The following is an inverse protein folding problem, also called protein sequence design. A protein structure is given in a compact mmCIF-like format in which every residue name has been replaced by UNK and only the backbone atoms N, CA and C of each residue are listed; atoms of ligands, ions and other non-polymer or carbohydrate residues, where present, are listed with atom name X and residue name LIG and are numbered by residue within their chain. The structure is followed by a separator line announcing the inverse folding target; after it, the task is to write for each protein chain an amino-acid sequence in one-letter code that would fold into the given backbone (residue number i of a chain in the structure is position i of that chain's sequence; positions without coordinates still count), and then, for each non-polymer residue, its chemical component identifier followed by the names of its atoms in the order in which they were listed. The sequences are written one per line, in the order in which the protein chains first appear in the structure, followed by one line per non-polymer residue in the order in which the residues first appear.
data_IF_857418291522
#
_entry.id   IF_857418291522
#
_cell.length_a   1.000
_cell.length_b   1.000
_cell.length_c   1.000
_cell.angle_alpha   90.00
_cell.angle_beta   90.00
_cell.angle_gamma   90.00
#
_symmetry.space_group_name_H-M   'P 1'
#
loop_
_entity.id
_entity.type
_entity.pdbx_description
1 polymer ?
#
# COMPACT_ATOMS: atom_id res chain seq x y z
N UNK A 1 101.09 -11.76 -4.87
CA UNK A 1 99.62 -12.56 -5.15
C UNK A 1 98.37 -11.89 -4.38
N UNK A 2 97.83 -10.95 -4.20
CA UNK A 2 96.57 -10.88 -3.13
C UNK A 2 95.56 -10.18 -3.39
N UNK A 3 95.38 -9.80 -4.71
CA UNK A 3 94.49 -9.27 -5.33
C UNK A 3 93.12 -10.24 -5.88
N UNK A 4 93.40 -10.95 -6.06
CA UNK A 4 92.34 -12.23 -6.55
C UNK A 4 90.94 -12.71 -5.74
N UNK A 5 91.24 -12.93 -4.64
CA UNK A 5 90.47 -13.49 -3.21
C UNK A 5 88.96 -12.40 -3.22
N UNK A 6 89.06 -11.17 -3.38
CA UNK A 6 87.69 -10.17 -3.46
C UNK A 6 87.12 -10.51 -4.16
N UNK A 7 87.55 -10.37 -5.74
CA UNK A 7 86.28 -10.82 -6.97
C UNK A 7 85.96 -12.16 -7.14
N UNK A 8 86.71 -13.31 -6.22
CA UNK A 8 85.91 -14.73 -5.98
C UNK A 8 84.60 -14.84 -4.79
N UNK A 9 84.87 -13.61 -4.08
CA UNK A 9 83.89 -13.40 -3.08
C UNK A 9 82.60 -12.84 -3.27
N UNK A 10 83.20 -12.00 -4.15
CA UNK A 10 81.62 -11.09 -4.77
C UNK A 10 81.24 -11.61 -6.04
N UNK A 11 81.67 -12.57 -6.27
CA UNK A 11 80.80 -13.97 -7.68
C UNK A 11 79.88 -14.48 -6.39
N UNK A 12 80.30 -14.92 -5.33
CA UNK A 12 79.70 -16.03 -4.64
C UNK A 12 78.94 -15.24 -3.75
N UNK A 13 78.83 -13.84 -3.39
CA UNK A 13 77.72 -13.39 -3.05
C UNK A 13 76.94 -12.83 -3.53
N UNK A 14 76.90 -12.51 -5.00
CA UNK A 14 76.16 -12.43 -6.21
C UNK A 14 75.32 -13.77 -6.60
N UNK A 15 75.90 -14.60 -6.45
CA UNK A 15 75.36 -16.05 -6.75
C UNK A 15 74.46 -16.81 -5.53
N UNK A 16 74.65 -16.41 -4.34
CA UNK A 16 73.94 -16.75 -3.00
C UNK A 16 72.44 -15.78 -2.81
N UNK A 17 72.53 -14.66 -3.91
CA UNK A 17 70.96 -13.69 -3.31
C UNK A 17 70.00 -13.93 -4.50
N UNK A 18 70.20 -14.34 -5.45
CA UNK A 18 69.54 -15.09 -6.70
C UNK A 18 68.68 -16.22 -6.38
N UNK A 19 67.35 -17.11 -5.54
CA UNK A 19 66.82 -17.53 -5.06
C UNK A 19 65.24 -17.18 -4.88
N UNK A 20 65.03 -16.50 -6.10
CA UNK A 20 63.91 -15.63 -6.33
C UNK A 20 63.09 -17.23 -6.80
N UNK A 21 62.86 -18.25 -5.66
CA UNK A 21 61.88 -19.43 -6.16
C UNK A 21 60.93 -18.61 -6.77
N UNK A 22 60.13 -19.21 -7.71
CA UNK A 22 58.50 -19.25 -8.15
C UNK A 22 57.99 -19.29 -6.61
N UNK A 23 56.94 -18.42 -6.20
CA UNK A 23 55.97 -19.09 -5.13
C UNK A 23 55.01 -20.41 -5.53
N UNK A 24 55.12 -21.13 -5.25
CA UNK A 24 54.47 -22.44 -5.28
C UNK A 24 53.61 -22.49 -4.67
N UNK A 25 52.50 -23.19 -5.08
CA UNK A 25 50.94 -23.57 -4.39
C UNK A 25 50.77 -24.62 -4.52
N UNK A 26 49.70 -25.17 -3.47
CA UNK A 26 49.24 -26.81 -3.33
C UNK A 26 47.82 -26.02 -3.23
N UNK A 27 47.07 -27.38 -4.41
CA UNK A 27 45.61 -27.36 -3.87
C UNK A 27 45.35 -28.52 -2.89
N UNK A 28 44.39 -28.13 -2.32
CA UNK A 28 43.74 -29.20 -1.90
C UNK A 28 41.97 -29.07 -2.17
N UNK A 29 41.13 -30.18 -1.90
CA UNK A 29 39.74 -30.33 -1.82
C UNK A 29 39.32 -31.75 -1.62
N UNK A 30 38.09 -31.30 -0.84
CA UNK A 30 37.42 -32.12 0.17
C UNK A 30 35.90 -31.68 -0.30
N UNK A 31 35.20 -32.73 0.35
CA UNK A 31 33.62 -32.78 0.02
C UNK A 31 33.06 -34.10 1.59
N UNK A 32 32.12 -33.30 1.89
CA UNK A 32 32.17 -33.28 3.88
C UNK A 32 31.42 -34.47 3.38
N UNK A 33 30.94 -35.07 2.39
CA UNK A 33 29.86 -36.83 2.11
C UNK A 33 30.71 -37.48 0.85
N UNK A 34 30.74 -38.78 0.78
CA UNK A 34 30.87 -39.25 -0.18
C UNK A 34 29.41 -40.40 -0.99
N UNK A 35 28.74 -40.48 0.15
CA UNK A 35 27.04 -40.25 -0.67
C UNK A 35 26.16 -39.48 -0.12
N UNK A 36 25.39 -39.00 -0.83
CA UNK A 36 23.66 -38.06 -0.21
C UNK A 36 22.44 -38.69 -0.89
N UNK A 37 21.63 -38.12 -0.60
CA UNK A 37 20.02 -38.39 -1.03
C UNK A 37 19.94 -37.29 -2.10
N UNK A 38 18.98 -37.54 -3.27
CA UNK A 38 18.61 -36.80 -4.22
C UNK A 38 18.15 -35.30 -3.39
N UNK A 39 18.41 -33.99 -3.71
CA UNK A 39 18.20 -32.98 -3.39
C UNK A 39 19.01 -32.53 -2.16
N UNK A 40 19.69 -33.38 -1.37
CA UNK A 40 20.49 -33.45 0.17
C UNK A 40 21.55 -32.03 -0.48
N UNK A 41 21.82 -31.50 0.83
CA UNK A 41 23.27 -30.57 0.67
C UNK A 41 24.67 -31.57 0.88
N UNK A 42 25.66 -30.91 -0.59
CA UNK A 42 26.57 -31.64 -0.31
C UNK A 42 27.45 -30.46 -0.38
N UNK A 43 28.91 -30.15 0.80
CA UNK A 43 29.31 -29.20 1.12
C UNK A 43 30.79 -29.70 0.27
N UNK A 44 31.41 -28.92 -0.39
CA UNK A 44 32.46 -28.85 -1.30
C UNK A 44 33.46 -27.92 -0.94
N UNK A 45 35.05 -28.07 -0.28
CA UNK A 45 35.65 -27.20 -0.12
C UNK A 45 36.67 -27.24 -0.72
N UNK A 46 37.82 -26.19 -1.17
CA UNK A 46 38.73 -26.06 -2.41
C UNK A 46 39.91 -25.27 -1.40
N UNK A 47 41.13 -25.64 -1.59
CA UNK A 47 41.39 -24.54 -0.76
C UNK A 47 42.90 -24.75 -1.05
N UNK A 48 43.46 -23.21 -1.62
CA UNK A 48 44.84 -23.47 -2.33
C UNK A 48 45.52 -22.58 -1.62
N UNK A 49 46.79 -23.11 -0.79
CA UNK A 49 48.18 -22.58 -0.33
C UNK A 49 49.33 -22.30 -0.79
N UNK A 50 49.64 -21.13 -0.71
CA UNK A 50 51.12 -20.58 -1.17
C UNK A 50 51.96 -20.97 -0.45
N UNK A 51 53.54 -20.76 -0.93
CA UNK A 51 54.52 -21.09 -0.27
C UNK A 51 54.70 -19.90 0.40
N UNK A 52 54.38 -18.83 0.43
CA UNK A 52 54.56 -17.47 0.49
C UNK A 52 53.52 -16.24 0.95
N UNK A 53 53.56 -14.82 0.82
CA UNK A 53 52.19 -14.07 0.50
C UNK A 53 51.43 -13.93 -0.66
N UNK A 54 52.52 -14.33 -1.90
CA UNK A 54 51.81 -14.05 -3.30
C UNK A 54 50.87 -13.44 -3.41
N UNK A 55 51.42 -12.25 -3.18
CA UNK A 55 50.93 -10.91 -3.64
C UNK A 55 50.82 -10.42 -4.89
N UNK A 56 51.57 -11.06 -5.76
CA UNK A 56 51.45 -11.01 -7.74
C UNK A 56 50.56 -11.85 -8.21
N UNK A 57 49.85 -13.14 -7.23
CA UNK A 57 48.67 -14.17 -7.56
C UNK A 57 47.77 -13.30 -7.71
N UNK A 58 46.46 -13.63 -8.25
CA UNK A 58 45.80 -13.43 -8.29
C UNK A 58 44.52 -15.27 -9.00
N UNK A 59 43.79 -15.36 -8.16
CA UNK A 59 42.73 -16.89 -8.32
C UNK A 59 41.27 -16.20 -8.92
N UNK A 60 41.53 -17.09 -10.05
CA UNK A 60 39.83 -16.79 -10.32
C UNK A 60 39.21 -18.41 -10.19
N UNK A 61 38.29 -18.16 -9.42
CA UNK A 61 37.75 -19.80 -9.23
C UNK A 61 36.04 -19.35 -8.20
N UNK A 62 35.37 -19.58 -9.55
CA UNK A 62 33.59 -19.31 -9.36
C UNK A 62 32.88 -19.98 -10.14
N UNK A 63 32.90 -21.66 -9.82
CA UNK A 63 32.30 -22.02 -10.39
C UNK A 63 30.67 -22.50 -10.00
N UNK A 64 30.04 -21.15 -9.57
CA UNK A 64 28.41 -21.40 -8.77
C UNK A 64 27.62 -21.12 -10.28
N UNK A 65 26.54 -22.01 -10.44
CA UNK A 65 25.26 -22.31 -11.20
C UNK A 65 24.49 -23.16 -11.29
N UNK A 66 24.18 -23.06 -12.32
CA UNK A 66 23.34 -24.29 -12.78
C UNK A 66 24.20 -25.19 -13.34
N UNK A 67 23.98 -26.66 -13.02
CA UNK A 67 24.65 -27.83 -13.99
C UNK A 67 23.16 -28.49 -13.86
N UNK A 68 23.96 -29.34 -15.67
CA UNK A 68 22.95 -30.34 -16.11
C UNK A 68 22.44 -31.55 -14.76
N UNK A 69 23.31 -31.66 -13.81
CA UNK A 69 23.00 -32.93 -13.06
C UNK A 69 22.84 -32.25 -11.27
N UNK A 70 23.56 -31.05 -11.27
CA UNK A 70 23.24 -30.05 -9.85
C UNK A 70 23.21 -28.81 -9.84
N UNK A 71 22.99 -28.45 -8.85
CA UNK A 71 22.80 -26.60 -8.65
C UNK A 71 24.23 -26.69 -7.67
N UNK A 72 24.62 -25.64 -7.73
CA UNK A 72 26.19 -25.34 -7.33
C UNK A 72 26.08 -24.00 -6.74
N UNK A 73 25.85 -23.59 -5.46
CA UNK A 73 25.64 -22.19 -4.53
C UNK A 73 26.83 -21.65 -4.44
N UNK A 74 27.26 -20.66 -4.08
CA UNK A 74 28.49 -20.07 -3.34
C UNK A 74 28.69 -20.18 -1.70
N UNK A 75 29.20 -20.57 -1.07
CA UNK A 75 28.62 -20.65 0.61
C UNK A 75 29.66 -19.15 1.11
N UNK A 76 30.95 -19.24 0.83
CA UNK A 76 31.79 -18.30 1.24
C UNK A 76 33.23 -18.07 0.72
N UNK A 77 34.32 -17.45 0.32
CA UNK A 77 35.41 -16.82 -0.15
C UNK A 77 35.95 -16.47 0.83
N UNK A 78 37.02 -17.01 1.24
CA UNK A 78 38.71 -16.51 2.02
C UNK A 78 39.66 -16.53 1.96
N UNK A 79 40.48 -14.81 2.21
CA UNK A 79 41.83 -14.92 1.91
C UNK A 79 42.70 -15.02 3.62
N UNK A 80 43.40 -15.57 3.48
CA UNK A 80 43.86 -15.25 5.10
C UNK A 80 46.01 -15.94 5.09
N UNK A 81 46.64 -14.75 5.56
CA UNK A 81 48.12 -14.94 6.37
C UNK A 81 48.20 -15.88 6.94
N UNK A 82 48.47 -16.97 7.08
CA UNK A 82 49.23 -17.32 8.25
C UNK A 82 50.44 -17.99 8.34
N UNK A 83 50.99 -17.94 8.83
CA UNK A 83 52.44 -17.73 9.21
C UNK A 83 53.48 -17.25 7.81
N UNK A 84 52.76 -16.09 7.45
CA UNK A 84 53.28 -15.56 6.03
C UNK A 84 52.95 -15.87 5.25
N UNK A 85 52.56 -17.13 4.98
CA UNK A 85 51.43 -18.05 3.93
C UNK A 85 50.86 -17.51 3.24
N UNK A 86 49.87 -17.37 2.16
CA UNK A 86 48.48 -16.81 1.78
C UNK A 86 47.48 -18.24 1.70
N UNK A 87 46.77 -18.07 2.27
CA UNK A 87 45.50 -19.25 1.99
C UNK A 87 44.33 -19.08 1.87
N UNK A 88 43.59 -19.36 0.78
CA UNK A 88 42.05 -19.04 0.29
C UNK A 88 41.93 -20.33 0.26
N UNK A 89 40.28 -19.90 0.38
CA UNK A 89 39.25 -21.47 1.21
C UNK A 89 38.20 -20.64 -0.03
N UNK A 90 37.72 -21.74 -0.65
CA UNK A 90 36.80 -21.37 -1.45
C UNK A 90 35.61 -22.50 -0.70
N UNK A 91 34.53 -22.47 -0.76
CA UNK A 91 33.33 -23.07 -0.33
C UNK A 91 31.86 -22.71 -0.81
N UNK A 92 31.30 -23.99 -1.22
CA UNK A 92 30.16 -24.44 -2.02
C UNK A 92 29.27 -25.55 -1.87
N UNK A 93 28.08 -25.28 -2.06
CA UNK A 93 26.85 -26.00 -1.54
C UNK A 93 25.99 -26.30 -2.87
N UNK A 94 26.54 -28.11 -3.47
CA UNK A 94 25.88 -28.57 -4.11
C UNK A 94 24.53 -29.30 -3.70
N UNK A 95 23.42 -28.88 -4.93
CA UNK A 95 22.11 -29.90 -4.61
C UNK A 95 22.55 -30.75 -5.63
N UNK A 96 22.45 -32.15 -5.15
CA UNK A 96 21.97 -33.06 -6.68
C UNK A 96 20.82 -32.95 -7.60
N UNK A 97 20.28 -33.01 -8.38
CA UNK A 97 19.30 -33.55 -9.59
C UNK A 97 18.94 -34.82 -9.70
N UNK A 98 20.11 -36.05 -9.97
CA UNK A 98 19.21 -37.16 -10.59
C UNK A 98 20.65 -37.95 -9.45
N UNK A 99 19.52 -39.19 -9.24
CA UNK A 99 20.10 -40.25 -8.27
C UNK A 99 20.90 -41.08 -9.06
N UNK A 100 22.70 -40.38 -9.56
CA UNK A 100 23.86 -41.02 -9.85
C UNK A 100 24.85 -40.71 -9.11
N UNK A 101 26.54 -41.63 -9.65
CA UNK A 101 27.72 -40.76 -9.32
C UNK A 101 28.18 -39.47 -9.87
N UNK A 102 27.85 -38.46 -9.15
CA UNK A 102 27.83 -36.83 -9.48
C UNK A 102 29.43 -37.01 -9.67
N UNK A 103 30.06 -36.44 -10.52
CA UNK A 103 31.63 -35.78 -10.41
C UNK A 103 31.70 -34.27 -10.51
N UNK A 104 32.70 -34.11 -9.38
CA UNK A 104 32.55 -32.48 -9.14
C UNK A 104 34.35 -32.28 -9.97
N UNK A 105 34.15 -31.69 -10.98
CA UNK A 105 35.57 -31.42 -11.85
C UNK A 105 35.59 -29.73 -12.17
N UNK A 106 36.21 -29.05 -11.76
CA UNK A 106 36.13 -28.03 -11.78
C UNK A 106 37.56 -27.64 -12.16
N UNK A 107 37.67 -26.25 -13.20
CA UNK A 107 38.63 -25.43 -13.39
C UNK A 107 38.74 -24.27 -12.72
N UNK A 108 40.28 -23.75 -12.43
CA UNK A 108 40.58 -22.69 -11.85
C UNK A 108 41.69 -21.98 -12.57
N UNK A 109 41.71 -20.71 -12.51
CA UNK A 109 42.79 -19.83 -13.50
C UNK A 109 43.34 -18.92 -12.72
N UNK A 110 44.74 -19.38 -13.09
CA UNK A 110 45.88 -18.20 -12.13
C UNK A 110 46.52 -17.26 -12.88
N UNK A 111 46.15 -16.19 -12.55
CA UNK A 111 46.92 -14.75 -13.25
C UNK A 111 47.87 -14.56 -12.11
N UNK A 112 49.36 -13.94 -12.59
CA UNK A 112 50.36 -13.84 -12.61
C UNK A 112 50.74 -12.25 -12.70
N UNK A 113 50.89 -11.46 -12.09
CA UNK A 113 51.60 -10.26 -12.37
C UNK A 113 52.38 -10.11 -13.03
N UNK A 114 52.81 -9.38 -13.94
CA UNK A 114 54.28 -10.07 -14.80
C UNK A 114 54.55 -8.51 -14.45
N UNK A 115 56.28 -8.20 -14.34
CA UNK A 115 57.09 -7.32 -13.33
C UNK A 115 56.63 -5.58 -14.42
N UNK A 116 56.79 -6.54 -16.14
CA UNK A 116 56.04 -5.49 -16.85
C UNK A 116 54.98 -4.14 -16.84
N UNK A 117 53.86 -5.07 -16.03
CA UNK A 117 52.86 -4.42 -15.67
C UNK A 117 53.12 -3.84 -14.28
N UNK A 118 53.70 -4.31 -13.05
CA UNK A 118 54.24 -3.33 -12.18
C UNK A 118 55.40 -1.97 -12.66
N UNK A 119 56.13 -2.33 -13.26
CA UNK A 119 56.75 -1.44 -13.95
C UNK A 119 56.07 -0.06 -14.66
N UNK A 120 55.25 -0.48 -15.58
CA UNK A 120 54.29 0.10 -16.63
C UNK A 120 53.46 1.07 -15.09
N UNK A 121 53.38 0.36 -14.17
CA UNK A 121 52.30 1.46 -13.21
C UNK A 121 53.03 2.14 -12.54
N UNK A 122 53.79 1.84 -11.91
CA UNK A 122 55.11 2.66 -10.99
C UNK A 122 55.54 3.84 -11.60
N UNK A 123 55.73 3.70 -13.09
CA UNK A 123 56.21 5.15 -14.22
C UNK A 123 55.36 5.99 -14.55
N UNK A 124 54.25 5.44 -14.40
CA UNK A 124 53.10 6.55 -14.74
C UNK A 124 52.81 7.04 -16.14
N UNK A 125 53.33 5.44 -16.91
CA UNK A 125 53.07 6.03 -18.90
C UNK A 125 51.60 5.89 -19.05
N UNK A 126 51.27 7.03 -19.21
CA UNK A 126 49.66 6.95 -19.81
C UNK A 126 49.32 6.30 -21.25
N UNK A 127 49.91 5.27 -22.04
CA UNK A 127 49.89 4.95 -22.75
C UNK A 127 49.74 3.35 -23.66
N UNK A 128 49.33 2.85 -22.20
CA UNK A 128 49.16 0.98 -22.64
C UNK A 128 48.05 0.62 -21.66
N UNK A 129 46.85 0.91 -21.74
CA UNK A 129 45.83 -0.01 -21.18
C UNK A 129 46.01 -1.16 -21.55
N UNK A 130 46.65 -2.42 -20.57
CA UNK A 130 46.24 -3.79 -20.33
C UNK A 130 47.42 -4.09 -19.09
N UNK A 131 46.95 -4.79 -18.33
CA UNK A 131 47.78 -5.02 -17.00
C UNK A 131 48.05 -6.43 -17.76
N UNK A 132 49.27 -6.92 -18.21
CA UNK A 132 49.71 -7.41 -18.31
C UNK A 132 50.08 -8.77 -17.41
N UNK A 133 49.42 -10.05 -17.33
CA UNK A 133 49.13 -10.89 -16.58
C UNK A 133 49.04 -12.41 -17.17
N UNK A 134 50.40 -13.13 -16.90
CA UNK A 134 50.08 -14.46 -17.14
C UNK A 134 49.55 -15.27 -16.66
N UNK A 135 48.23 -16.06 -17.35
CA UNK A 135 47.34 -16.75 -16.81
C UNK A 135 47.98 -18.25 -17.36
N UNK A 136 47.42 -19.11 -16.06
CA UNK A 136 47.44 -20.68 -15.68
C UNK A 136 46.44 -21.01 -15.49
N UNK A 137 45.67 -21.90 -16.23
CA UNK A 137 44.52 -23.01 -16.46
C UNK A 137 44.85 -24.51 -15.82
N UNK A 138 44.42 -25.13 -14.16
CA UNK A 138 44.76 -25.83 -13.48
C UNK A 138 43.22 -26.69 -13.33
N UNK A 139 43.16 -27.65 -13.47
CA UNK A 139 41.90 -29.19 -13.28
C UNK A 139 42.07 -29.10 -11.62
N UNK A 140 40.82 -28.86 -10.57
CA UNK A 140 41.00 -29.27 -9.33
C UNK A 140 41.01 -30.43 -9.21
N UNK A 141 41.51 -31.12 -8.59
CA UNK A 141 41.00 -32.60 -7.61
C UNK A 141 39.62 -32.90 -8.23
N UNK A 142 38.67 -33.80 -8.61
CA UNK A 142 38.00 -34.47 -9.46
C UNK A 142 37.31 -35.17 -7.72
N UNK A 143 36.03 -34.39 -7.29
CA UNK A 143 35.44 -34.88 -6.42
C UNK A 143 33.98 -36.05 -6.27
N UNK A 144 33.73 -37.15 -5.96
CA UNK A 144 32.59 -38.00 -6.53
C UNK A 144 31.79 -38.01 -5.11
N UNK A 145 31.05 -37.86 -5.70
CA UNK A 145 29.70 -38.21 -4.80
C UNK A 145 28.40 -39.31 -5.48
N UNK A 146 28.05 -40.40 -4.49
CA UNK A 146 27.17 -40.94 -5.21
C UNK A 146 25.51 -41.22 -4.46
N UNK A 147 24.72 -40.33 -5.59
CA UNK A 147 23.47 -39.68 -5.37
C UNK A 147 22.45 -40.75 -5.25
N UNK A 148 21.58 -40.83 -3.59
CA UNK A 148 21.00 -42.17 -4.04
C UNK A 148 19.33 -41.71 -4.07
N UNK A 149 18.51 -42.24 -4.59
CA UNK A 149 17.23 -42.07 -4.85
C UNK A 149 16.34 -41.69 -3.64
N UNK A 150 15.30 -40.73 -3.68
CA UNK A 150 14.65 -40.51 -2.71
C UNK A 150 13.42 -40.27 -3.56
N UNK A 151 11.63 -41.40 -2.01
CA UNK A 151 10.65 -41.17 -2.56
C UNK A 151 9.71 -39.67 -2.37
N UNK A 152 10.18 -38.89 -1.85
CA UNK A 152 10.02 -37.30 -2.43
C UNK A 152 10.73 -36.49 -2.40
N UNK A 153 10.34 -34.99 -3.46
CA UNK A 153 11.19 -34.02 -3.62
C UNK A 153 11.30 -33.33 -2.44
N UNK A 154 10.37 -33.55 -1.33
CA UNK A 154 10.97 -32.83 -0.11
C UNK A 154 12.35 -33.37 0.72
N UNK A 155 13.40 -33.09 0.88
CA UNK A 155 14.22 -33.52 0.97
C UNK A 155 14.88 -32.50 2.64
N UNK A 156 14.74 -32.92 3.92
CA UNK A 156 15.57 -32.76 4.73
C UNK A 156 15.09 -32.46 5.81
N UNK A 157 15.38 -31.91 7.20
CA UNK A 157 15.04 -32.21 8.46
C UNK A 157 14.11 -30.75 8.51
N UNK A 158 12.54 -30.82 8.63
CA UNK A 158 11.61 -30.06 8.37
C UNK A 158 10.54 -30.13 10.11
N UNK A 159 10.46 -29.13 10.25
CA UNK A 159 9.23 -29.10 11.67
C UNK A 159 8.25 -27.80 11.23
N UNK A 160 7.26 -28.29 11.68
CA UNK A 160 5.62 -27.48 10.63
C UNK A 160 5.29 -26.87 11.99
N UNK A 161 4.50 -25.33 11.96
CA UNK A 161 4.03 -24.69 13.70
C UNK A 161 3.10 -23.93 12.31
N UNK A 162 1.54 -23.85 12.84
CA UNK A 162 0.65 -23.09 13.00
C UNK A 162 0.66 -22.07 13.80
N UNK A 163 0.30 -21.17 13.59
CA UNK A 163 -0.31 -20.24 14.65
C UNK A 163 -1.62 -19.71 14.12
N UNK A 164 -2.55 -19.51 15.14
CA UNK A 164 -3.92 -20.02 14.83
C UNK A 164 -4.79 -18.97 16.19
N UNK A 165 -5.72 -18.13 15.96
CA UNK A 165 -6.54 -17.80 17.02
C UNK A 165 -7.45 -18.70 17.52
N UNK A 166 -8.73 -18.45 18.61
CA UNK A 166 -9.33 -18.79 18.88
C UNK A 166 -10.18 -19.42 17.86
N UNK A 167 -10.93 -20.34 17.57
CA UNK A 167 -11.74 -20.91 16.29
C UNK A 167 -13.10 -20.25 16.25
N UNK A 168 -13.70 -18.77 16.76
CA UNK A 168 -14.58 -18.34 17.11
C UNK A 168 -14.43 -17.11 16.24
N UNK A 169 -15.56 -17.45 15.37
CA UNK A 169 -15.66 -15.66 14.30
C UNK A 169 -17.04 -15.32 13.81
N UNK A 170 -17.28 -13.98 13.72
CA UNK A 170 -18.75 -13.68 13.25
C UNK A 170 -18.81 -14.11 11.65
N UNK A 171 -20.02 -14.26 11.30
CA UNK A 171 -20.48 -14.41 9.95
C UNK A 171 -19.46 -13.39 8.99
N UNK A 172 -19.26 -13.72 8.04
CA UNK A 172 -18.16 -12.72 7.02
C UNK A 172 -16.72 -12.39 7.83
N UNK A 173 -16.66 -12.39 8.93
CA UNK A 173 -15.43 -12.17 9.93
C UNK A 173 -14.48 -13.25 9.52
N UNK A 174 -12.81 -12.65 8.69
CA UNK A 174 -11.74 -13.74 8.22
C UNK A 174 -11.47 -14.24 9.60
N UNK A 175 -11.45 -15.79 9.39
CA UNK A 175 -10.44 -16.35 10.38
C UNK A 175 -9.24 -16.66 9.59
N UNK A 176 -8.15 -16.58 10.50
CA UNK A 176 -6.54 -16.65 10.03
C UNK A 176 -5.66 -17.10 10.39
N UNK A 177 -4.92 -18.17 9.65
CA UNK A 177 -4.27 -19.11 9.82
C UNK A 177 -2.80 -18.79 9.38
N UNK A 178 -1.77 -18.72 9.56
CA UNK A 178 -0.17 -18.69 9.10
C UNK A 178 0.49 -20.30 9.68
N UNK A 179 1.14 -20.42 8.67
CA UNK A 179 1.63 -21.62 8.52
C UNK A 179 3.23 -20.97 8.36
N UNK A 180 3.87 -21.95 9.35
CA UNK A 180 5.37 -21.79 9.07
C UNK A 180 6.00 -23.48 9.23
N UNK A 181 6.89 -23.47 7.94
CA UNK A 181 7.75 -24.54 8.17
C UNK A 181 9.06 -24.40 8.19
N UNK A 182 9.77 -24.69 9.50
CA UNK A 182 10.94 -24.07 9.56
C UNK A 182 12.01 -25.35 9.47
N UNK A 183 13.55 -25.48 8.94
CA UNK A 183 14.47 -26.22 9.17
C UNK A 183 15.43 -26.20 8.20
N UNK A 184 16.10 -27.46 8.04
CA UNK A 184 17.19 -27.21 6.88
C UNK A 184 17.16 -28.50 5.89
N UNK A 185 17.10 -28.15 4.15
CA UNK A 185 16.58 -28.64 3.62
C UNK A 185 16.11 -27.90 1.95
N UNK A 186 15.06 -28.37 1.01
CA UNK A 186 15.04 -28.03 0.36
C UNK A 186 13.69 -27.36 -0.21
N UNK A 187 13.70 -26.13 0.56
CA UNK A 187 12.42 -25.04 0.54
C UNK A 187 12.15 -24.56 -0.57
N UNK A 188 12.98 -24.86 -1.83
CA UNK A 188 12.25 -25.10 -3.20
C UNK A 188 11.46 -26.10 -3.58
N UNK A 189 11.47 -27.24 -3.34
CA UNK A 189 10.52 -28.47 -3.09
C UNK A 189 9.28 -27.95 -2.35
N UNK A 190 8.49 -26.67 -1.46
CA UNK A 190 7.54 -26.61 -0.82
C UNK A 190 6.60 -26.28 -2.27
N UNK A 191 5.37 -27.02 -2.20
CA UNK A 191 4.63 -26.34 -3.00
C UNK A 191 3.56 -25.48 -2.35
N UNK A 192 2.79 -24.68 -2.51
CA UNK A 192 1.94 -23.21 -2.11
C UNK A 192 1.01 -24.41 -1.45
N UNK A 193 0.60 -24.01 -0.46
CA UNK A 193 -0.90 -24.88 0.29
C UNK A 193 -2.25 -24.19 0.26
N UNK A 194 -2.87 -25.47 -0.72
CA UNK A 194 -4.17 -24.73 -0.68
C UNK A 194 -5.60 -25.39 -0.19
N UNK A 195 -6.31 -24.98 -0.11
CA UNK A 195 -7.61 -25.28 0.70
C UNK A 195 -8.55 -25.75 0.19
N UNK A 196 -9.77 -26.08 -0.08
CA UNK A 196 -10.85 -25.96 -0.78
C UNK A 196 -11.86 -26.73 0.13
N UNK A 197 -12.37 -25.70 0.47
CA UNK A 197 -13.60 -26.24 1.58
C UNK A 197 -14.92 -25.40 0.95
N UNK A 198 -16.46 -26.35 0.94
CA UNK A 198 -17.47 -25.58 0.73
C UNK A 198 -18.16 -25.11 1.14
N UNK A 199 -18.48 -24.02 0.56
CA UNK A 199 -19.15 -22.40 1.16
C UNK A 199 -18.63 -21.37 1.95
N UNK A 200 -16.71 -21.87 1.84
CA UNK A 200 -15.74 -21.01 2.44
C UNK A 200 -15.06 -20.35 1.33
N UNK A 201 -14.58 -19.16 1.51
CA UNK A 201 -14.20 -18.22 0.81
C UNK A 201 -12.54 -18.42 1.23
N UNK A 202 -11.66 -18.86 0.51
CA UNK A 202 -10.16 -19.05 1.61
C UNK A 202 -8.98 -17.44 0.51
N UNK A 203 -8.77 -17.55 0.99
CA UNK A 203 -7.43 -16.03 0.38
C UNK A 203 -6.53 -16.61 0.95
N UNK A 204 -5.30 -16.74 0.51
CA UNK A 204 -4.20 -17.70 0.61
C UNK A 204 -3.14 -16.57 0.03
N UNK A 205 -2.42 -16.04 0.84
CA UNK A 205 -1.50 -14.88 0.65
C UNK A 205 -0.07 -15.40 -0.01
N UNK A 206 0.89 -14.74 -0.44
CA UNK A 206 1.85 -15.16 -1.17
C UNK A 206 2.94 -15.99 -0.05
N UNK A 207 3.27 -16.98 -0.90
CA UNK A 207 4.38 -17.62 0.07
C UNK A 207 5.97 -16.75 0.36
N UNK A 208 6.20 -16.76 1.54
CA UNK A 208 7.66 -16.78 2.11
C UNK A 208 8.18 -17.18 2.23
N UNK A 209 9.63 -16.81 1.48
CA UNK A 209 10.97 -17.63 2.11
C UNK A 209 11.90 -17.21 2.21
N UNK A 210 12.44 -17.18 3.43
CA UNK A 210 13.10 -16.16 4.15
C UNK A 210 14.25 -17.81 4.68
N UNK A 211 15.71 -17.81 3.81
CA UNK A 211 16.63 -18.72 4.31
C UNK A 211 18.07 -18.18 3.81
N UNK A 212 19.01 -18.87 4.75
CA UNK A 212 20.22 -19.14 4.30
C UNK A 212 21.07 -19.94 3.59
N UNK A 213 21.82 -19.87 3.19
CA UNK A 213 22.71 -21.03 2.92
C UNK A 213 23.76 -21.06 4.02
N UNK A 214 24.17 -22.89 4.34
CA UNK A 214 24.68 -23.23 5.27
C UNK A 214 25.47 -23.96 4.72
N UNK A 215 26.53 -24.74 5.32
CA UNK A 215 27.32 -26.33 4.67
C UNK A 215 26.70 -26.78 4.67
N UNK A 216 25.69 -27.24 5.60
CA UNK A 216 24.50 -28.62 5.60
C UNK A 216 23.19 -28.24 4.88
N UNK A 217 22.87 -27.14 3.99
CA UNK A 217 22.33 -26.73 3.78
C UNK A 217 21.62 -25.29 3.90
N UNK A 218 19.84 -24.85 3.03
CA UNK A 218 19.13 -24.02 3.04
C UNK A 218 18.59 -24.28 4.26
N UNK A 219 19.31 -23.04 5.46
CA UNK A 219 18.72 -23.06 6.98
C UNK A 219 17.44 -22.33 6.93
N UNK A 220 16.44 -22.38 7.47
CA UNK A 220 15.13 -21.13 7.06
C UNK A 220 13.57 -21.13 7.54
N UNK A 221 12.97 -20.36 6.88
CA UNK A 221 11.27 -20.23 7.06
C UNK A 221 10.65 -20.11 6.52
N UNK A 222 10.07 -21.55 5.63
CA UNK A 222 8.56 -21.15 4.91
C UNK A 222 7.27 -20.94 5.38
N UNK A 223 6.89 -19.58 5.09
CA UNK A 223 5.68 -19.39 5.49
C UNK A 223 4.35 -18.78 4.48
N UNK A 224 3.15 -19.39 4.84
CA UNK A 224 2.13 -18.97 4.37
C UNK A 224 0.80 -18.37 5.24
N UNK A 225 0.18 -17.14 4.63
CA UNK A 225 -0.95 -16.88 5.32
C UNK A 225 -2.04 -17.28 4.41
N UNK A 226 -3.31 -17.49 5.17
CA UNK A 226 -4.70 -18.11 5.14
C UNK A 226 -5.57 -16.97 5.87
N UNK A 227 -6.69 -16.60 5.27
CA UNK A 227 -7.88 -15.65 5.97
C UNK A 227 -9.17 -16.93 5.11
N UNK A 228 -10.05 -17.59 6.11
CA UNK A 228 -11.33 -18.24 5.91
C UNK A 228 -12.06 -17.26 5.94
N UNK A 229 -13.13 -17.17 5.55
CA UNK A 229 -14.30 -16.21 5.07
C UNK A 229 -15.55 -17.34 5.06
N UNK A 230 -16.56 -17.78 5.77
CA UNK A 230 -17.34 -18.02 5.77
C UNK A 230 -19.05 -17.28 6.44
N UNK A 231 -20.28 -17.94 6.32
CA UNK A 231 -21.54 -17.45 6.48
C UNK A 231 -21.76 -18.65 8.19
N UNK A 232 -21.25 -20.02 7.61
CA UNK A 232 -21.58 -21.06 8.10
C UNK A 232 -20.55 -21.55 8.98
N UNK A 233 -20.91 -22.46 10.26
CA UNK A 233 -19.52 -23.35 10.35
C UNK A 233 -18.87 -24.10 9.76
N UNK A 234 -17.68 -24.55 9.82
CA UNK A 234 -17.10 -25.10 8.38
C UNK A 234 -15.39 -25.69 9.62
N UNK A 235 -14.93 -26.42 9.20
CA UNK A 235 -13.59 -27.76 8.75
C UNK A 235 -12.78 -27.52 8.04
N UNK A 236 -11.51 -26.89 9.27
CA UNK A 236 -10.34 -26.85 7.76
C UNK A 236 -9.82 -28.39 7.89
N UNK A 237 -9.66 -29.00 6.61
CA UNK A 237 -9.47 -29.87 6.64
C UNK A 237 -7.80 -30.39 7.02
N UNK A 238 -7.43 -31.65 7.89
CA UNK A 238 -6.09 -32.28 7.96
C UNK A 238 -5.41 -32.02 6.65
N UNK A 239 -4.27 -31.30 5.94
CA UNK A 239 -3.23 -31.32 5.52
C UNK A 239 -1.82 -32.48 5.98
N UNK A 240 -1.60 -33.26 5.02
CA UNK A 240 -0.24 -34.09 5.05
C UNK A 240 1.04 -34.01 4.22
N UNK A 241 2.05 -33.45 4.22
CA UNK A 241 3.15 -33.12 3.60
C UNK A 241 4.40 -33.95 3.52
N UNK A 242 4.29 -34.92 3.14
CA UNK A 242 5.29 -35.90 2.45
C UNK A 242 6.79 -35.12 2.74
N UNK A 243 7.89 -36.15 3.31
CA UNK A 243 9.35 -35.63 3.07
C UNK A 243 10.02 -35.90 3.54
N UNK A 244 11.41 -36.35 2.84
CA UNK A 244 12.35 -37.60 3.48
C UNK A 244 12.98 -36.86 4.37
N UNK A 245 12.91 -37.49 5.69
CA UNK A 245 13.92 -36.88 6.71
C UNK A 245 15.45 -37.61 7.07
N UNK A 246 16.22 -36.89 7.16
CA UNK A 246 17.48 -37.37 6.70
C UNK A 246 18.52 -37.84 7.73
N UNK A 247 17.94 -37.35 9.30
CA UNK A 247 18.45 -37.87 10.44
C UNK A 247 17.57 -39.79 10.61
N UNK A 248 16.44 -39.81 9.95
CA UNK A 248 15.79 -40.98 10.40
C UNK A 248 15.82 -41.87 9.36
N UNK A 249 16.31 -41.03 7.95
CA UNK A 249 16.60 -41.80 6.67
C UNK A 249 15.28 -42.87 6.32
N UNK A 250 14.36 -41.77 6.75
CA UNK A 250 12.63 -42.08 5.96
C UNK A 250 11.85 -41.34 5.66
N UNK A 251 10.47 -41.69 5.37
CA UNK A 251 9.49 -41.02 5.01
C UNK A 251 8.80 -40.61 6.34
N UNK A 252 8.83 -38.91 6.02
CA UNK A 252 7.80 -38.91 7.57
C UNK A 252 6.86 -37.48 6.97
N UNK A 253 5.68 -37.64 7.92
CA UNK A 253 4.87 -36.55 7.28
C UNK A 253 4.79 -34.92 7.94
N UNK A 254 4.46 -33.60 7.59
CA UNK A 254 3.97 -32.30 8.44
C UNK A 254 2.63 -32.73 8.84
N UNK A 255 2.50 -32.68 9.02
CA UNK A 255 0.78 -32.49 9.38
C UNK A 255 0.18 -31.26 10.10
N UNK A 256 -0.68 -30.33 9.03
CA UNK A 256 -1.79 -29.30 9.40
C UNK A 256 -3.21 -29.88 10.19
N UNK A 257 -3.16 -29.54 11.45
CA UNK A 257 -4.37 -30.47 12.43
C UNK A 257 -6.10 -30.33 12.08
N UNK A 258 -6.64 -30.79 11.92
CA UNK A 258 -7.99 -30.41 11.77
C UNK A 258 -8.72 -29.57 12.79
N UNK A 259 -9.01 -28.07 11.74
CA UNK A 259 -9.83 -27.40 13.08
C UNK A 259 -11.00 -26.81 12.39
N UNK A 260 -12.02 -26.89 13.57
CA UNK A 260 -13.72 -26.69 13.40
C UNK A 260 -13.59 -25.40 14.12
N UNK A 261 -14.23 -24.38 13.16
CA UNK A 261 -14.38 -23.05 13.24
C UNK A 261 -16.25 -22.61 13.08
N UNK A 262 -16.35 -22.04 14.58
CA UNK A 262 -17.86 -21.90 14.62
C UNK A 262 -17.73 -20.36 14.49
N UNK A 263 -18.81 -20.01 13.36
CA UNK A 263 -19.62 -19.20 13.12
C UNK A 263 -20.52 -18.26 13.83
N UNK A 264 -20.23 -17.42 14.28
CA UNK A 264 -21.34 -16.99 15.31
C UNK A 264 -22.36 -16.24 14.09
N UNK A 265 -23.50 -16.23 14.51
CA UNK A 265 -24.86 -15.31 13.38
C UNK A 265 -24.03 -13.60 13.85
N UNK A 266 -23.44 -13.28 12.09
CA UNK A 266 -23.44 -11.82 12.00
C UNK A 266 -24.36 -11.05 11.87
N UNK A 267 -24.18 -9.44 11.92
CA UNK A 267 -25.17 -8.67 12.59
C UNK A 267 -26.73 -8.86 11.16
N UNK A 268 -27.61 -8.76 12.24
CA UNK A 268 -28.93 -8.65 10.73
C UNK A 268 -28.93 -7.82 10.23
N UNK A 269 -29.27 -7.81 9.02
CA UNK A 269 -29.80 -6.69 7.81
C UNK A 269 -29.99 -5.44 8.26
N UNK A 270 -30.90 -5.56 9.57
CA UNK A 270 -31.22 -4.25 10.33
C UNK A 270 -30.53 -3.57 10.88
N UNK A 271 -29.84 -4.00 11.90
CA UNK A 271 -28.97 -3.61 12.75
C UNK A 271 -27.60 -2.94 11.89
N UNK A 272 -27.23 -3.42 10.53
CA UNK A 272 -26.56 -2.94 9.99
C UNK A 272 -26.77 -1.12 9.42
N UNK A 273 -28.12 -1.07 8.98
CA UNK A 273 -28.92 0.17 8.26
C UNK A 273 -29.80 0.65 9.36
N UNK A 274 -28.89 2.12 9.82
CA UNK A 274 -29.17 3.31 10.48
C UNK A 274 -31.00 3.04 9.89
N UNK A 275 -31.97 3.38 11.14
CA UNK A 275 -33.27 3.45 10.81
C UNK A 275 -33.05 5.00 10.25
N UNK A 276 -33.54 4.95 9.34
CA UNK A 276 -33.84 6.05 8.32
C UNK A 276 -35.17 6.86 9.05
N UNK A 277 -34.61 8.09 9.39
CA UNK A 277 -35.69 8.76 10.72
C UNK A 277 -36.84 8.90 10.15
N UNK A 278 -37.90 8.39 10.35
CA UNK A 278 -39.43 8.53 9.95
C UNK A 278 -39.23 10.16 10.10
N UNK A 279 -39.49 10.86 8.74
CA UNK A 279 -39.82 11.92 9.14
C UNK A 279 -41.64 11.68 9.27
N UNK A 280 -41.85 11.79 10.35
CA UNK A 280 -42.70 11.99 10.86
C UNK A 280 -43.62 13.23 10.45
N UNK A 281 -44.31 12.97 9.22
CA UNK A 281 -44.94 14.27 8.70
C UNK A 281 -45.84 15.06 9.73
N UNK A 282 -45.08 15.89 10.61
CA UNK A 282 -45.57 16.99 11.49
C UNK A 282 -46.51 17.89 10.86
N UNK A 283 -47.80 17.53 10.45
CA UNK A 283 -49.27 18.75 9.98
C UNK A 283 -48.64 20.23 11.16
N UNK A 284 -48.30 20.80 10.52
CA UNK A 284 -48.36 22.09 11.17
C UNK A 284 -49.76 22.55 11.12
N UNK A 285 -50.44 22.48 12.30
CA UNK A 285 -51.77 23.94 11.89
C UNK A 285 -51.84 25.12 11.47
N UNK A 286 -50.58 25.50 11.47
CA UNK A 286 -50.58 27.00 10.41
C UNK A 286 -50.70 26.91 9.19
N UNK A 287 -51.02 25.95 8.87
CA UNK A 287 -51.41 25.59 7.16
C UNK A 287 -52.91 25.39 7.35
N UNK A 288 -53.59 25.25 8.02
CA UNK A 288 -55.06 25.33 8.53
C UNK A 288 -55.28 26.72 8.23
N UNK A 289 -54.83 27.25 9.41
CA UNK A 289 -54.95 29.07 9.45
C UNK A 289 -54.69 29.72 7.93
N UNK A 290 -53.61 29.33 7.39
CA UNK A 290 -53.75 29.81 5.67
C UNK A 290 -54.88 29.67 4.64
N UNK A 291 -55.34 28.25 5.09
CA UNK A 291 -56.40 27.48 4.36
C UNK A 291 -57.89 28.57 4.71
N UNK A 292 -58.01 28.46 5.75
CA UNK A 292 -59.14 29.42 6.54
C UNK A 292 -59.13 31.03 6.08
N UNK A 293 -58.02 31.75 6.07
CA UNK A 293 -57.80 33.13 5.88
C UNK A 293 -57.90 33.25 4.27
N UNK A 294 -57.39 32.56 3.84
CA UNK A 294 -58.07 32.48 2.61
C UNK A 294 -59.37 32.33 1.85
N UNK A 295 -60.06 31.13 2.64
CA UNK A 295 -61.64 31.00 2.36
C UNK A 295 -62.70 32.00 3.33
N UNK A 296 -62.21 32.93 3.95
CA UNK A 296 -62.98 34.40 4.58
C UNK A 296 -62.48 35.34 3.87
N UNK A 297 -61.39 35.55 3.31
CA UNK A 297 -61.11 36.57 2.06
C UNK A 297 -61.74 36.57 1.22
N UNK A 298 -61.99 35.05 0.37
CA UNK A 298 -63.09 35.33 -0.89
C UNK A 298 -63.91 35.35 -0.61
N UNK A 299 -64.52 35.02 0.65
CA UNK A 299 -66.19 35.61 1.38
C UNK A 299 -66.53 36.79 1.45
N UNK A 300 -65.50 37.40 1.80
CA UNK A 300 -65.51 39.55 2.18
C UNK A 300 -65.87 39.81 0.85
N UNK A 301 -65.17 39.28 0.04
CA UNK A 301 -64.36 39.64 -1.37
C UNK A 301 -65.96 39.97 -2.00
N UNK A 302 -66.87 38.66 -1.93
CA UNK A 302 -68.61 38.61 -2.65
C UNK A 302 -69.62 39.50 -1.94
N UNK A 303 -68.99 40.17 -1.08
CA UNK A 303 -70.22 41.14 -0.52
C UNK A 303 -70.56 42.56 -1.33
N UNK A 304 -70.93 42.61 -1.77
CA UNK A 304 -71.68 44.35 -2.42
C UNK A 304 -72.08 45.40 -1.37
N UNK A 305 -71.17 46.30 -1.37
CA UNK A 305 -72.16 47.20 -0.22
C UNK A 305 -72.64 48.18 -1.09
N UNK A 306 -74.07 48.24 -0.83
CA UNK A 306 -74.68 49.31 -1.63
C UNK A 306 -75.04 50.51 -0.70
N UNK A 307 -74.58 51.73 -0.66
CA UNK A 307 -75.18 53.33 0.08
C UNK A 307 -76.13 53.85 -0.88
N UNK A 308 -77.23 54.08 -0.20
CA UNK A 308 -78.12 54.86 -0.43
C UNK A 308 -78.36 56.14 -0.20
N UNK A 309 -78.28 57.32 -1.29
CA UNK A 309 -78.54 58.42 -0.91
C UNK A 309 -79.86 59.24 -1.38
N UNK A 310 -80.27 60.19 -0.39
CA UNK A 310 -81.20 60.88 -0.52
C UNK A 310 -81.66 62.23 -1.27
N UNK A 311 -82.35 62.48 -2.15
CA UNK A 311 -82.46 64.06 -2.78
C UNK A 311 -82.78 64.83 -1.80
N UNK A 312 -82.57 65.94 -2.09
CA UNK A 312 -83.14 67.57 -1.57
C UNK A 312 -84.22 67.97 -2.02
N UNK A 313 -85.04 68.90 -1.47
CA UNK A 313 -85.97 69.96 -2.10
C UNK A 313 -85.25 71.09 -2.29
N UNK A 314 -86.02 71.77 -3.45
CA UNK A 314 -85.57 72.97 -4.14
C UNK A 314 -85.25 74.12 -2.99
N UNK A 315 -86.08 74.45 -2.61
CA UNK A 315 -85.93 75.48 -0.77
C UNK A 315 -84.90 74.66 -0.15
N UNK A 316 -84.43 73.92 0.30
CA UNK A 316 -83.35 73.52 1.09
C UNK A 316 -81.86 73.53 0.18
N UNK A 317 -82.14 73.20 -1.61
CA UNK A 317 -80.71 73.62 -2.13
C UNK A 317 -80.57 74.85 -2.00
N UNK A 318 -81.28 75.65 -2.31
CA UNK A 318 -81.60 77.36 -2.19
C UNK A 318 -80.79 77.70 -0.91
N UNK A 319 -81.42 77.39 0.08
CA UNK A 319 -80.72 77.50 1.35
C UNK A 319 -79.13 77.51 1.75
N UNK A 320 -78.88 75.43 1.15
CA UNK A 320 -77.62 75.45 1.24
C UNK A 320 -76.11 76.32 0.11
N UNK A 321 -77.18 76.76 -0.81
CA UNK A 321 -76.13 77.74 -1.60
C UNK A 321 -75.87 79.15 -1.04
N UNK A 322 -77.69 79.31 -0.63
CA UNK A 322 -76.96 80.85 0.25
C UNK A 322 -75.75 80.68 1.54
N UNK A 323 -76.07 79.70 1.91
CA UNK A 323 -74.98 79.14 2.98
C UNK A 323 -73.61 79.27 3.23
N UNK A 324 -73.16 78.42 1.23
CA UNK A 324 -71.79 78.42 1.11
C UNK A 324 -71.44 78.89 0.23
N UNK A 325 -72.20 80.55 0.12
CA UNK A 325 -71.54 81.62 -0.61
C UNK A 325 -70.60 82.33 -0.23
N UNK A 326 -69.45 82.05 -0.80
CA UNK A 326 -68.20 82.63 -0.11
C UNK A 326 -68.05 84.02 -0.05
N UNK A 327 -68.47 84.70 -0.93
CA UNK A 327 -68.21 86.48 -0.95
C UNK A 327 -69.94 87.01 -1.26
N UNK A 328 -69.76 88.55 -0.97
CA UNK A 328 -71.06 89.17 -0.65
C UNK A 328 -71.77 89.18 -1.91
N UNK A 329 -70.68 89.34 -2.91
CA UNK A 329 -71.00 90.05 -4.59
C UNK A 329 -71.73 88.48 -5.29
N UNK A 330 -71.73 87.30 -4.98
CA UNK A 330 -71.92 86.01 -5.35
C UNK A 330 -73.18 85.73 -4.49
N UNK A 331 -73.10 86.75 -3.59
CA UNK A 331 -74.63 86.39 -2.10
C UNK A 331 -75.63 87.01 -3.52
N UNK A 332 -75.22 88.24 -3.13
CA UNK A 332 -76.28 89.14 -3.89
C UNK A 332 -76.47 88.32 -5.43
N UNK A 333 -75.67 88.37 -5.90
CA UNK A 333 -76.53 87.41 -7.55
C UNK A 333 -76.83 86.52 -7.05
N UNK A 334 -77.40 85.57 -6.61
CA UNK A 334 -77.69 84.44 -6.38
C UNK A 334 -79.12 84.87 -5.10
N UNK A 335 -79.64 85.86 -4.34
CA UNK A 335 -80.27 86.84 -4.33
C UNK A 335 -81.34 87.49 -5.39
N UNK A 336 -80.46 88.20 -6.23
CA UNK A 336 -80.73 88.67 -7.44
C UNK A 336 -81.55 87.54 -8.01
N UNK A 337 -81.29 86.60 -8.51
CA UNK A 337 -81.82 85.48 -9.47
C UNK A 337 -82.77 84.82 -9.16
N UNK A 338 -82.94 84.55 -7.54
CA UNK A 338 -84.65 84.02 -6.84
C UNK A 338 -85.16 84.61 -6.88
N UNK A 339 -85.19 85.94 -6.71
CA UNK A 339 -86.33 86.87 -6.35
C UNK A 339 -85.74 88.80 -5.82
N UNK A 340 -85.44 89.15 -7.16
CA UNK A 340 -84.75 90.46 -6.88
C UNK A 340 -85.85 91.72 -5.77
N UNK A 341 -86.61 91.05 -6.01
CA UNK A 341 -88.05 92.52 -5.60
C UNK A 341 -88.01 91.84 -4.31
N UNK A 342 -88.00 90.30 -3.58
CA UNK A 342 -88.36 90.39 -2.27
C UNK A 342 -86.78 90.32 -1.42
N UNK A 343 -86.08 90.56 -2.01
CA UNK A 343 -84.44 90.89 -1.09
C UNK A 343 -84.33 92.05 -1.45
N UNK A 344 -84.89 93.09 -2.28
CA UNK A 344 -84.35 94.17 -2.73
C UNK A 344 -83.95 95.31 -1.69
N UNK A 345 -84.33 95.47 -0.12
CA UNK A 345 -83.65 95.87 1.01
C UNK A 345 -82.11 95.54 1.18
N UNK A 346 -82.06 94.13 1.33
CA UNK A 346 -80.48 93.56 1.63
C UNK A 346 -79.62 94.08 0.08
N UNK A 347 -80.72 94.09 -0.91
CA UNK A 347 -79.49 93.60 -2.48
C UNK A 347 -78.78 95.45 -2.07
N UNK A 348 -80.20 96.30 -1.63
CA UNK A 348 -79.58 97.79 -1.56
C UNK A 348 -78.98 98.18 -0.65
N UNK A 349 -78.40 97.25 0.26
CA UNK A 349 -77.24 97.61 1.64
C UNK A 349 -76.20 97.18 1.09
N UNK A 350 -76.17 96.03 0.68
CA UNK A 350 -74.69 95.52 0.04
C UNK A 350 -74.20 96.54 -1.12
N UNK A 351 -75.17 97.17 -1.71
CA UNK A 351 -74.56 97.81 -3.22
C UNK A 351 -74.21 98.90 -3.00
N UNK A 352 -75.24 99.78 -1.72
CA UNK A 352 -74.52 101.01 -1.03
C UNK A 352 -73.24 101.19 -0.15
N UNK A 353 -72.80 99.89 -0.54
CA UNK A 353 -71.72 99.22 0.89
C UNK A 353 -71.85 99.79 2.69
N UNK A 354 -73.17 100.13 2.81
CA UNK A 354 -73.43 100.08 4.50
C UNK A 354 -73.26 98.50 4.67
N UNK A 355 -73.13 97.29 4.12
CA UNK A 355 -73.11 95.90 4.70
C UNK A 355 -71.59 95.32 3.63
N UNK A 356 -70.63 95.73 4.66
CA UNK A 356 -69.48 94.81 4.00
C UNK A 356 -68.67 92.96 4.31
N UNK A 357 -69.94 92.69 5.10
CA UNK A 357 -69.33 91.82 5.80
C UNK A 357 -70.28 90.83 5.36
N UNK A 358 -70.15 89.52 4.88
CA UNK A 358 -70.64 88.16 4.07
C UNK A 358 -71.67 87.82 5.34
N UNK A 359 -71.37 87.34 6.90
CA UNK A 359 -71.52 87.21 8.16
C UNK A 359 -73.15 87.97 7.76
N UNK A 360 -72.93 89.28 8.37
CA UNK A 360 -73.78 90.29 8.17
C UNK A 360 -74.76 90.00 7.02
N UNK A 361 -74.48 90.22 5.99
CA UNK A 361 -75.73 89.82 4.49
C UNK A 361 -76.40 88.92 5.06
N UNK A 362 -75.70 87.30 5.09
CA UNK A 362 -76.38 86.36 5.68
C UNK A 362 -77.56 86.41 6.54
N UNK A 363 -77.48 87.36 7.39
CA UNK A 363 -78.60 87.65 8.70
C UNK A 363 -79.39 88.35 8.08
N UNK A 364 -79.40 89.27 7.33
CA UNK A 364 -80.44 90.14 7.15
C UNK A 364 -81.02 89.15 6.15
N UNK A 365 -80.84 88.29 5.55
CA UNK A 365 -81.75 87.21 4.43
C UNK A 365 -82.85 86.83 5.37
N UNK A 366 -82.65 86.44 6.37
CA UNK A 366 -83.49 85.40 7.52
C UNK A 366 -84.33 86.00 8.59
N UNK A 367 -83.82 87.53 8.61
CA UNK A 367 -84.39 88.33 9.59
C UNK A 367 -85.69 88.78 9.16
#
# INVERSE_FOLDING_TARGET
MRKSLGRIFLIVFIFLNLSLAASTYTWSASANKTSAYLHEAIHLKYVCSFSDASELYTIEFNPSGEYEKFTLQNLSQSEHIVDGKRVNSYEFVAFAKEALEIEFAFEAVMKKTTKESIENTVLGRDNVQKEDFTKESFAQKVLKVTVKETNTSLVGNFSIQEKKREPKVKAYEPYHIEVFIKGVGNFDAIKPIEFNIEGVKVFAGEVVKDYVLKEDGLHGEWSQKFAFVSEREFTIPKIEIPYFDLQEQRVRSLSIDTTDVSVEAGFSKEELLDEEPKESFEFDISYIYYLLAFAAGFLVAKIEFKKGARKLNSDEEFRQKVEDAKTVDELMIMLVLKDAKRYEKVISEIETKKVTSLKSAKKLIWS
#
